data_IF_599502083615
#
_entry.id   IF_599502083615
#
_cell.length_a   1.000
_cell.length_b   1.000
_cell.length_c   1.000
_cell.angle_alpha   90.00
_cell.angle_beta   90.00
_cell.angle_gamma   90.00
#
_symmetry.space_group_name_H-M   'P 1'
#
loop_
_entity.id
_entity.type
_entity.pdbx_description
1 polymer ?
#
# COMPACT_ATOMS: atom_id res chain seq x y z
N UNK A 1 7.68 18.63 -2.35
CA UNK A 1 6.15 17.84 -2.53
C UNK A 1 6.14 16.48 -2.52
N UNK A 2 6.32 16.12 -1.11
CA UNK A 2 6.16 15.00 -0.84
C UNK A 2 4.57 14.40 -1.00
N UNK A 3 3.69 13.44 -1.42
CA UNK A 3 2.31 13.24 -1.48
C UNK A 3 2.16 11.99 -1.56
N UNK A 4 1.12 11.58 -0.70
CA UNK A 4 0.61 10.18 -1.09
C UNK A 4 -0.33 10.23 -2.61
N UNK A 5 -0.06 9.59 -3.42
CA UNK A 5 -0.62 8.77 -4.48
C UNK A 5 -2.05 8.42 -3.90
N UNK A 6 -3.13 9.26 -4.65
CA UNK A 6 -4.64 9.33 -4.55
C UNK A 6 -4.75 8.32 -6.32
N UNK A 7 -5.74 6.92 -6.16
CA UNK A 7 -5.98 7.13 -7.05
C UNK A 7 -7.40 7.37 -7.43
N UNK A 8 -8.01 7.44 -8.69
CA UNK A 8 -9.22 7.65 -9.48
C UNK A 8 -10.26 6.61 -8.40
N UNK A 9 -11.49 7.17 -8.03
CA UNK A 9 -12.54 6.30 -7.78
C UNK A 9 -12.55 5.13 -8.36
N UNK A 10 -12.56 3.95 -7.92
CA UNK A 10 -12.50 2.31 -8.41
C UNK A 10 -14.00 1.89 -7.97
N UNK A 11 -14.82 1.21 -8.38
CA UNK A 11 -16.05 0.05 -8.46
C UNK A 11 -14.98 -1.10 -8.46
N UNK A 12 -15.34 -2.32 -7.48
CA UNK A 12 -14.69 -3.43 -7.61
C UNK A 12 -15.47 -4.16 -9.08
N UNK A 13 -14.52 -5.48 -9.63
CA UNK A 13 -15.00 -5.67 -10.84
C UNK A 13 -16.40 -6.51 -10.15
N UNK A 14 -16.94 -7.83 -11.25
CA UNK A 14 -18.15 -8.20 -11.12
C UNK A 14 -17.97 -9.59 -10.09
N UNK A 15 -16.93 -9.83 -9.80
CA UNK A 15 -16.45 -10.56 -8.85
C UNK A 15 -16.17 -10.25 -7.08
N UNK A 16 -16.22 -9.01 -7.04
CA UNK A 16 -15.93 -8.13 -5.58
C UNK A 16 -14.32 -7.91 -5.56
N UNK A 17 -13.57 -7.84 -6.78
CA UNK A 17 -12.59 -7.71 -6.52
C UNK A 17 -11.80 -6.16 -6.98
N UNK A 18 -11.08 -5.75 -6.25
CA UNK A 18 -9.95 -4.33 -6.86
C UNK A 18 -8.35 -5.00 -6.80
N UNK A 19 -7.49 -5.12 -8.28
CA UNK A 19 -6.36 -5.40 -8.10
C UNK A 19 -5.64 -4.19 -8.36
N UNK A 20 -4.37 -4.30 -7.19
CA UNK A 20 -3.16 -3.25 -7.29
C UNK A 20 -2.32 -3.81 -7.90
N UNK A 21 -1.56 -2.67 -9.23
CA UNK A 21 -0.49 -3.58 -10.00
C UNK A 21 0.49 -2.49 -9.60
N UNK A 22 1.73 -3.01 -9.56
CA UNK A 22 3.02 -2.11 -9.68
C UNK A 22 3.89 -3.11 -10.98
N UNK A 23 4.61 -1.74 -11.36
CA UNK A 23 5.47 -2.00 -12.20
C UNK A 23 6.64 -0.97 -12.68
N UNK A 24 7.70 -1.32 -12.83
CA UNK A 24 8.80 -0.29 -12.96
C UNK A 24 8.67 0.52 -14.57
N UNK A 25 9.18 1.92 -14.28
CA UNK A 25 8.71 2.22 -15.66
C UNK A 25 9.96 2.29 -16.28
N UNK A 26 11.03 2.28 -15.75
CA UNK A 26 12.52 2.51 -16.33
C UNK A 26 13.13 1.30 -16.59
N UNK A 27 13.84 0.97 -17.20
CA UNK A 27 14.94 -0.34 -17.11
C UNK A 27 16.06 -0.17 -16.13
N UNK A 28 16.31 0.69 -15.51
CA UNK A 28 17.28 0.73 -14.20
C UNK A 28 16.18 1.32 -13.23
N UNK A 29 15.04 1.34 -13.11
CA UNK A 29 13.97 1.56 -11.82
C UNK A 29 13.95 0.44 -11.17
N UNK A 30 13.56 1.00 -9.82
CA UNK A 30 12.90 -0.05 -8.81
C UNK A 30 11.70 0.53 -8.56
N UNK A 31 10.95 -0.35 -8.07
CA UNK A 31 9.68 0.47 -7.45
C UNK A 31 9.41 -0.09 -6.07
N UNK A 32 8.72 0.89 -5.01
CA UNK A 32 8.79 0.98 -3.80
C UNK A 32 7.65 1.32 -3.55
N UNK A 33 7.01 0.49 -2.76
CA UNK A 33 5.48 0.76 -1.92
C UNK A 33 5.98 0.21 -0.17
N UNK A 34 5.59 1.84 0.42
CA UNK A 34 5.73 1.33 1.92
C UNK A 34 4.41 0.78 2.64
N UNK A 35 3.17 1.81 2.34
CA UNK A 35 1.92 1.73 3.05
C UNK A 35 0.92 2.52 2.06
N UNK A 36 -0.28 1.67 2.07
CA UNK A 36 -1.57 1.79 1.46
C UNK A 36 -2.91 2.29 2.76
N UNK A 37 -3.41 3.18 1.97
CA UNK A 37 -4.94 2.67 2.66
C UNK A 37 -6.29 2.52 1.73
N UNK A 38 -6.81 2.02 1.75
CA UNK A 38 -8.05 1.81 0.90
C UNK A 38 -9.25 2.46 1.67
N UNK A 39 -10.11 3.22 1.15
CA UNK A 39 -11.13 3.98 1.71
C UNK A 39 -12.02 3.91 0.98
N UNK A 40 -13.37 3.51 1.54
CA UNK A 40 -14.39 3.51 0.84
C UNK A 40 -14.96 4.57 1.06
N UNK A 41 -15.84 5.35 -0.59
CA UNK A 41 -16.02 6.63 -0.64
C UNK A 41 -17.56 6.54 -0.30
N UNK A 42 -18.16 7.82 0.77
CA UNK A 42 -19.44 7.81 1.09
C UNK A 42 -19.86 8.89 -0.14
N UNK A 43 -21.01 9.21 -0.40
CA UNK A 43 -21.65 9.97 -1.43
C UNK A 43 -21.50 9.75 -3.00
N UNK A 44 -21.72 8.13 -3.53
CA UNK A 44 -22.17 8.21 -4.49
C UNK A 44 -23.68 7.61 -4.41
N UNK A 45 -24.70 8.49 -3.83
CA UNK A 45 -25.71 7.99 -3.73
C UNK A 45 -26.59 7.38 -4.47
N UNK A 46 -26.32 5.49 -4.39
CA UNK A 46 -27.77 4.51 -4.32
C UNK A 46 -28.35 4.89 -3.47
N UNK A 47 -30.11 5.27 -4.03
CA UNK A 47 -31.34 5.15 -2.65
C UNK A 47 -31.24 3.61 -2.44
N UNK A 48 -31.24 3.27 -1.25
CA UNK A 48 -31.48 2.09 -0.40
C UNK A 48 -30.33 1.70 0.55
N UNK A 49 -29.25 2.59 0.52
CA UNK A 49 -27.97 1.54 0.77
C UNK A 49 -28.40 1.43 2.07
N UNK A 50 -28.02 0.49 3.54
CA UNK A 50 -27.93 0.32 4.74
C UNK A 50 -26.50 1.42 5.03
N UNK A 51 -26.81 2.44 6.06
CA UNK A 51 -26.17 3.23 6.93
C UNK A 51 -25.08 2.62 7.65
N UNK A 52 -23.92 1.88 7.12
CA UNK A 52 -22.72 1.46 7.68
C UNK A 52 -21.75 2.42 7.28
N UNK A 53 -21.00 2.55 8.79
CA UNK A 53 -19.72 3.32 8.72
C UNK A 53 -18.84 3.07 7.14
N UNK A 54 -18.27 4.19 6.85
CA UNK A 54 -17.53 3.96 5.07
C UNK A 54 -15.94 3.30 5.98
N UNK A 55 -15.56 2.26 5.28
CA UNK A 55 -14.45 1.48 5.64
C UNK A 55 -13.32 2.38 5.28
N UNK A 56 -12.14 2.03 6.23
CA UNK A 56 -10.87 2.67 5.84
C UNK A 56 -9.70 1.59 6.97
N UNK A 57 -8.96 0.91 5.64
CA UNK A 57 -8.15 -0.37 5.87
C UNK A 57 -6.87 0.45 5.52
N UNK A 58 -6.31 0.20 6.66
CA UNK A 58 -4.83 0.68 7.02
C UNK A 58 -3.77 -0.90 6.41
N UNK A 59 -2.49 -0.58 5.55
CA UNK A 59 -2.44 -1.76 5.26
C UNK A 59 -0.21 -1.37 5.18
N UNK A 60 0.26 -2.15 5.97
CA UNK A 60 1.65 -2.18 5.96
C UNK A 60 2.16 -2.88 5.05
N UNK A 61 3.36 -3.07 4.43
CA UNK A 61 3.85 -3.33 3.17
C UNK A 61 5.48 -3.20 3.73
N UNK A 62 5.69 -4.58 4.02
CA UNK A 62 7.25 -5.09 4.44
C UNK A 62 7.55 -6.34 4.99
N UNK A 63 8.36 -6.35 6.36
CA UNK A 63 9.64 -6.63 7.09
C UNK A 63 8.56 -7.23 8.06
N UNK A 64 8.68 -8.66 8.87
CA UNK A 64 8.37 -9.32 10.31
C UNK A 64 9.46 -8.83 11.13
N UNK A 65 9.17 -7.76 11.68
CA UNK A 65 10.54 -7.65 13.05
C UNK A 65 11.99 -8.02 13.02
N UNK A 66 12.17 -6.89 12.62
CA UNK A 66 13.65 -7.38 12.37
C UNK A 66 14.37 -5.90 12.61
N UNK A 67 14.69 -5.33 13.44
CA UNK A 67 15.45 -4.20 13.84
C UNK A 67 16.63 -3.30 12.85
N UNK A 68 16.54 -4.03 11.79
CA UNK A 68 17.71 -3.40 10.76
C UNK A 68 16.81 -3.24 9.47
N UNK A 69 15.58 -3.89 9.29
CA UNK A 69 14.91 -4.32 8.40
C UNK A 69 13.37 -3.48 8.43
N UNK A 70 13.08 -3.16 9.66
CA UNK A 70 11.77 -2.82 9.62
C UNK A 70 10.35 -3.15 10.80
N UNK A 71 9.35 -3.17 11.67
CA UNK A 71 8.80 -3.80 12.30
C UNK A 71 7.11 -3.74 11.68
N UNK A 72 6.53 -4.50 12.07
CA UNK A 72 4.94 -4.99 12.00
C UNK A 72 4.54 -3.29 12.77
N UNK A 73 3.14 -2.72 12.33
CA UNK A 73 2.54 -1.77 12.70
C UNK A 73 1.34 -2.72 13.63
N UNK A 74 1.60 -2.85 15.12
CA UNK A 74 1.30 -3.57 15.94
C UNK A 74 0.11 -2.66 16.81
N UNK A 75 -1.41 -2.99 17.47
CA UNK A 75 -1.95 -2.18 17.97
C UNK A 75 -2.40 -1.03 17.54
N UNK A 76 -3.05 -0.36 18.21
CA UNK A 76 -3.51 1.30 17.43
C UNK A 76 -2.70 1.90 17.64
N UNK A 77 -2.13 2.73 16.12
CA UNK A 77 -1.28 3.65 16.33
C UNK A 77 -1.59 4.62 16.63
N UNK A 78 -0.77 6.43 16.72
CA UNK A 78 -0.70 7.15 17.58
C UNK A 78 -2.28 7.85 17.11
N UNK A 79 -2.66 7.86 15.81
CA UNK A 79 -4.26 7.96 15.51
C UNK A 79 -5.27 7.26 16.04
N UNK A 80 -5.09 6.18 16.64
CA UNK A 80 -5.93 4.97 17.12
C UNK A 80 -6.70 4.06 16.25
N UNK A 81 -6.16 4.00 14.96
CA UNK A 81 -5.94 3.08 13.98
C UNK A 81 -5.10 1.98 14.09
N UNK A 82 -6.15 0.80 13.40
CA UNK A 82 -5.24 0.03 13.50
C UNK A 82 -4.97 -1.28 12.20
N UNK A 83 -3.83 -1.55 12.13
CA UNK A 83 -3.14 -1.88 10.45
C UNK A 83 -3.10 -3.09 10.47
N UNK A 84 -2.98 -3.89 8.70
CA UNK A 84 -3.25 -4.77 8.22
C UNK A 84 -1.62 -5.05 8.24
N UNK A 85 -0.79 -6.02 8.41
CA UNK A 85 0.75 -6.15 7.74
C UNK A 85 0.92 -7.19 7.22
N UNK A 86 0.58 -6.72 5.93
CA UNK A 86 1.26 -8.18 4.96
C UNK A 86 2.66 -7.83 4.64
N UNK A 87 3.04 -8.73 5.35
CA UNK A 87 4.75 -8.97 5.40
C UNK A 87 5.22 -10.43 5.11
N UNK A 88 6.38 -10.31 5.35
CA UNK A 88 7.67 -11.55 5.00
C UNK A 88 6.91 -12.98 5.81
N UNK A 89 6.27 -12.43 6.46
CA UNK A 89 5.87 -13.45 7.97
C UNK A 89 6.92 -14.21 8.52
N UNK A 90 8.31 -13.84 8.47
CA UNK A 90 9.48 -14.32 8.96
C UNK A 90 10.57 -13.41 8.70
N UNK A 91 11.34 -13.22 10.09
CA UNK A 91 11.95 -11.93 10.23
C UNK A 91 13.34 -11.69 9.82
N UNK A 92 13.44 -13.44 9.32
CA UNK A 92 14.72 -13.63 8.48
C UNK A 92 14.78 -13.92 6.66
N UNK A 93 13.11 -13.43 6.63
CA UNK A 93 12.81 -13.39 4.97
C UNK A 93 13.04 -12.40 4.28
N UNK A 94 13.51 -11.98 3.02
CA UNK A 94 12.86 -10.66 2.36
C UNK A 94 11.72 -10.87 1.08
N UNK A 95 11.06 -11.65 1.26
CA UNK A 95 10.41 -12.05 0.29
C UNK A 95 8.85 -12.23 1.01
N UNK A 96 8.19 -11.53 0.43
CA UNK A 96 5.96 -12.10 0.94
C UNK A 96 6.17 -13.12 -0.49
N UNK A 97 5.79 -13.83 0.01
CA UNK A 97 5.67 -15.51 -0.78
C UNK A 97 4.44 -15.28 -1.64
N UNK A 98 4.54 -15.44 -2.91
CA UNK A 98 3.00 -15.83 -4.00
C UNK A 98 2.04 -16.43 -2.57
N UNK A 99 0.48 -15.86 -3.07
CA UNK A 99 -0.54 -16.97 -2.28
C UNK A 99 -0.57 -16.16 -0.80
N UNK A 100 -0.03 -15.71 -0.63
CA UNK A 100 0.24 -14.75 1.11
C UNK A 100 -1.30 -14.16 1.14
N UNK A 101 -1.78 -14.87 2.17
CA UNK A 101 -3.54 -13.72 2.30
C UNK A 101 -3.38 -13.74 3.66
N UNK A 102 -4.45 -12.34 3.65
CA UNK A 102 -4.47 -11.71 5.32
C UNK A 102 -5.83 -10.81 5.18
N UNK A 103 -6.96 -11.62 5.62
CA UNK A 103 -8.13 -10.96 6.29
C UNK A 103 -7.69 -9.90 6.90
N UNK A 104 -8.77 -9.09 5.93
CA UNK A 104 -8.26 -7.61 6.83
C UNK A 104 -9.42 -6.53 8.05
N UNK A 105 -8.97 -6.24 8.67
CA UNK A 105 -9.53 -5.02 9.68
C UNK A 105 -9.36 -3.95 9.05
N UNK A 106 -10.61 -3.22 9.25
CA UNK A 106 -10.70 -1.50 9.38
C UNK A 106 -10.32 -1.29 10.28
N UNK A 107 -9.79 0.54 10.24
CA UNK A 107 -9.13 1.22 11.06
C UNK A 107 -9.49 1.18 12.94
N UNK A 108 -11.15 0.64 12.94
CA UNK A 108 -11.43 0.57 14.22
C UNK A 108 -11.40 -0.91 14.89
N UNK A 109 -10.58 -2.30 14.02
CA UNK A 109 -10.12 -2.74 14.11
C UNK A 109 -11.48 -4.20 14.39
N UNK A 110 -12.76 -3.74 13.63
CA UNK A 110 -13.79 -4.53 13.05
C UNK A 110 -13.37 -5.42 11.73
N UNK A 111 -13.44 -6.50 11.90
CA UNK A 111 -13.59 -7.51 10.84
C UNK A 111 -13.98 -6.42 9.22
N UNK A 112 -13.74 -6.65 8.13
CA UNK A 112 -14.47 -6.16 6.87
C UNK A 112 -14.76 -7.33 6.06
N UNK A 113 -14.91 -8.00 6.31
CA UNK A 113 -14.90 -9.55 5.18
C UNK A 113 -14.02 -9.73 4.12
N UNK A 114 -12.84 -8.30 3.65
CA UNK A 114 -12.17 -8.32 2.61
C UNK A 114 -10.93 -8.99 3.08
N UNK A 115 -10.39 -9.76 1.86
CA UNK A 115 -8.90 -10.41 1.74
C UNK A 115 -8.02 -9.83 0.68
N UNK A 116 -6.79 -9.26 1.34
CA UNK A 116 -5.64 -9.18 0.48
C UNK A 116 -4.94 -10.69 -0.19
N UNK A 117 -4.74 -10.31 -1.30
CA UNK A 117 -3.28 -11.91 -1.75
C UNK A 117 -2.85 -10.92 -2.28
N UNK A 118 -1.18 -12.07 -2.06
CA UNK A 118 -0.14 -11.23 -3.07
C UNK A 118 -0.78 -12.55 -4.28
N UNK A 119 -0.57 -11.92 -5.68
CA UNK A 119 -0.09 -12.59 -6.98
C UNK A 119 1.16 -13.35 -7.14
N UNK A 120 1.90 -12.52 -6.95
CA UNK A 120 3.46 -12.76 -7.11
C UNK A 120 4.21 -12.73 -5.80
N UNK A 121 5.33 -13.00 -5.75
CA UNK A 121 6.42 -12.91 -4.80
C UNK A 121 6.77 -11.63 -4.70
N UNK A 122 6.79 -11.20 -3.61
CA UNK A 122 7.29 -9.49 -3.47
C UNK A 122 8.58 -10.02 -2.69
N UNK A 123 9.41 -9.10 -3.09
CA UNK A 123 10.34 -8.49 -2.22
C UNK A 123 10.28 -7.62 -1.16
N UNK A 124 10.94 -7.69 -0.01
CA UNK A 124 10.82 -7.00 1.17
C UNK A 124 12.53 -5.77 1.33
N UNK A 125 12.16 -4.93 1.58
CA UNK A 125 13.56 -4.28 2.38
C UNK A 125 13.39 -3.04 3.54
N UNK A 126 14.06 -2.22 4.19
CA UNK A 126 13.29 -1.52 4.81
C UNK A 126 14.51 -0.30 5.66
N UNK A 127 14.69 -0.07 6.51
CA UNK A 127 15.64 0.95 7.56
C UNK A 127 17.17 0.85 7.26
N UNK A 128 17.74 0.12 6.73
CA UNK A 128 18.99 -0.19 6.72
C UNK A 128 18.96 0.06 5.05
N UNK A 129 18.32 0.17 4.24
CA UNK A 129 18.17 0.09 2.70
C UNK A 129 17.44 1.62 2.22
N UNK A 130 17.33 2.72 3.18
CA UNK A 130 16.52 3.91 2.89
C UNK A 130 14.86 3.72 3.52
N UNK A 131 14.60 3.32 4.31
CA UNK A 131 13.08 2.61 4.67
C UNK A 131 12.99 4.51 5.19
N UNK A 132 11.59 5.18 5.01
CA UNK A 132 11.39 6.52 5.75
C UNK A 132 11.22 6.10 7.52
N UNK A 133 12.13 6.58 7.82
CA UNK A 133 12.13 6.61 10.05
C UNK A 133 11.19 7.54 10.21
N UNK A 134 11.52 8.83 9.50
CA UNK A 134 10.90 9.97 10.58
C UNK A 134 9.75 10.54 9.58
N UNK A 135 8.34 10.42 9.11
CA UNK A 135 7.48 10.12 8.56
C UNK A 135 6.96 11.39 9.09
N UNK A 136 6.16 12.90 8.33
CA UNK A 136 4.97 13.97 8.91
C UNK A 136 4.28 13.23 8.74
N UNK A 137 3.06 13.78 9.58
CA UNK A 137 2.12 14.37 9.15
C UNK A 137 1.62 15.64 7.97
N UNK A 138 2.41 16.36 8.11
CA UNK A 138 2.53 17.58 6.75
C UNK A 138 2.19 16.62 5.42
N UNK A 139 3.03 15.86 5.21
CA UNK A 139 3.92 14.68 3.68
C UNK A 139 2.66 13.69 3.97
N UNK A 140 3.00 12.84 5.24
CA UNK A 140 2.01 12.08 4.83
C UNK A 140 0.81 11.49 5.19
N UNK A 141 0.17 12.48 5.78
CA UNK A 141 -1.25 12.33 6.61
C UNK A 141 -1.18 11.59 7.74
N UNK A 142 -2.25 10.87 7.54
CA UNK A 142 -2.49 9.31 8.52
C UNK A 142 -1.91 8.38 7.91
N UNK A 143 -0.78 8.40 7.17
CA UNK A 143 -0.19 7.04 6.60
C UNK A 143 1.59 7.49 7.44
N UNK A 144 1.19 8.80 8.08
CA UNK A 144 2.49 9.05 8.57
C UNK A 144 3.30 8.15 9.79
N UNK A 145 3.05 7.03 9.82
CA UNK A 145 3.43 6.00 10.84
C UNK A 145 4.91 5.50 10.52
N UNK A 146 5.48 5.65 11.91
CA UNK A 146 7.19 5.03 11.38
C UNK A 146 7.32 3.76 11.13
N UNK A 147 6.82 2.79 11.39
CA UNK A 147 6.67 1.55 11.37
C UNK A 147 5.86 0.93 10.15
N UNK A 148 5.25 1.59 9.49
CA UNK A 148 4.42 1.64 8.26
C UNK A 148 5.30 2.17 7.22
N UNK A 149 6.30 2.42 7.30
CA UNK A 149 6.97 3.80 6.79
C UNK A 149 8.31 3.57 6.35
N UNK A 150 8.94 2.76 7.23
CA UNK A 150 10.47 2.35 7.66
C UNK A 150 10.72 1.25 6.88
N UNK A 151 10.06 0.26 6.08
CA UNK A 151 10.29 -0.37 5.33
C UNK A 151 8.89 -0.74 3.87
N UNK A 152 9.58 -1.43 3.08
CA UNK A 152 8.84 -1.63 1.58
C UNK A 152 8.75 -2.81 1.14
N UNK A 153 7.77 -2.87 0.40
CA UNK A 153 8.27 -3.81 -1.11
C UNK A 153 8.49 -3.44 -1.92
N UNK A 154 9.41 -3.82 -2.74
CA UNK A 154 9.95 -3.78 -3.94
C UNK A 154 9.91 -4.37 -5.12
N UNK A 155 10.32 -3.80 -5.98
CA UNK A 155 10.81 -4.92 -7.52
C UNK A 155 11.57 -4.24 -8.75
N UNK A 156 12.61 -5.66 -8.83
CA UNK A 156 13.79 -4.62 -9.38
C UNK A 156 13.65 -5.17 -11.34
N UNK A 157 12.64 -6.33 -11.30
CA UNK A 157 12.63 -6.63 -12.54
C UNK A 157 11.66 -6.81 -13.68
N UNK A 158 11.18 -6.52 -15.05
CA UNK A 158 10.34 -6.26 -15.83
C UNK A 158 8.36 -6.83 -15.85
N UNK A 159 8.35 -7.67 -14.31
CA UNK A 159 7.51 -8.39 -14.09
C UNK A 159 6.55 -7.44 -13.22
N UNK A 160 5.54 -7.41 -13.35
CA UNK A 160 4.70 -6.67 -12.40
C UNK A 160 4.22 -7.75 -11.08
N UNK A 161 4.11 -6.82 -10.17
CA UNK A 161 3.45 -7.36 -9.09
C UNK A 161 2.03 -7.03 -8.47
N UNK A 162 1.38 -7.46 -7.98
CA UNK A 162 -0.36 -7.68 -7.37
C UNK A 162 -0.55 -8.30 -6.72
N UNK A 163 -1.48 -7.25 -5.61
CA UNK A 163 -1.90 -6.93 -4.55
C UNK A 163 -3.97 -7.27 -5.15
N UNK A 164 -4.35 -8.54 -5.17
CA UNK A 164 -5.62 -8.56 -5.31
C UNK A 164 -6.73 -8.46 -3.46
N UNK A 165 -7.75 -7.64 -4.28
CA UNK A 165 -8.60 -7.10 -2.88
C UNK A 165 -9.75 -7.47 -3.60
N UNK A 166 -10.21 -9.00 -2.44
CA UNK A 166 -11.33 -10.00 -2.79
C UNK A 166 -12.26 -9.98 -2.08
N UNK A 167 -13.63 -9.60 -1.65
CA UNK A 167 -14.82 -9.32 -0.51
C UNK A 167 -15.08 -7.97 -0.52
N UNK A 168 -14.91 -6.73 -2.02
CA UNK A 168 -15.55 -5.86 -1.43
C UNK A 168 -17.02 -5.84 -2.13
N UNK A 169 -17.49 -4.59 -1.72
CA UNK A 169 -18.91 -4.61 -1.56
C UNK A 169 -18.98 -4.02 -3.20
N UNK A 170 -19.36 -4.52 -4.03
CA UNK A 170 -20.02 -4.27 -5.34
C UNK A 170 -20.93 -3.37 -5.42
N UNK A 171 -21.57 -2.62 -5.01
CA UNK A 171 -22.73 -1.42 -4.65
C UNK A 171 -21.62 -0.23 -4.38
N UNK A 172 -20.70 -0.44 -3.43
CA UNK A 172 -19.79 0.76 -3.04
C UNK A 172 -18.79 0.66 -4.01
N UNK A 173 -17.92 2.16 -3.55
CA UNK A 173 -16.44 2.70 -4.50
C UNK A 173 -15.73 2.63 -3.82
N UNK A 174 -14.36 2.66 -3.85
CA UNK A 174 -13.06 2.61 -2.96
C UNK A 174 -12.14 3.75 -3.69
N UNK A 175 -11.30 4.53 -3.22
CA UNK A 175 -10.20 5.45 -3.46
C UNK A 175 -8.93 4.24 -2.59
N UNK A 176 -7.86 4.24 -3.34
CA UNK A 176 -6.75 3.91 -3.08
C UNK A 176 -5.72 4.98 -2.42
N UNK A 177 -5.34 4.78 -1.47
CA UNK A 177 -3.84 5.76 -1.13
C UNK A 177 -2.78 5.30 -1.09
N UNK A 178 -1.78 5.57 -1.73
CA UNK A 178 -0.61 4.74 -2.36
C UNK A 178 0.87 5.60 -1.28
N UNK A 179 1.48 4.93 -0.82
CA UNK A 179 2.86 5.59 -0.23
C UNK A 179 3.90 4.85 -0.93
N UNK A 180 4.72 5.33 -1.46
CA UNK A 180 6.16 4.65 -2.07
C UNK A 180 7.31 5.35 -2.24
N UNK A 181 8.32 4.90 -1.05
CA UNK A 181 9.57 5.75 -1.24
C UNK A 181 10.88 5.44 -0.60
N UNK A 182 12.10 5.61 -1.11
CA UNK A 182 12.73 5.20 -0.44
C UNK A 182 13.88 6.01 -0.40
N UNK A 183 14.56 6.03 0.74
CA UNK A 183 15.57 7.45 0.76
C UNK A 183 16.75 7.12 0.55
N UNK A 184 17.61 7.23 -0.67
CA UNK A 184 19.18 6.93 -0.74
C UNK A 184 19.91 7.99 -1.53
N UNK A 185 21.28 8.01 -0.93
CA UNK A 185 21.97 9.13 -2.06
C UNK A 185 22.24 8.43 -3.51
N UNK A 186 21.33 8.17 -4.35
CA UNK A 186 21.20 7.87 -5.55
C UNK A 186 21.22 8.63 -6.47
N UNK A 187 21.63 9.12 -7.60
CA UNK A 187 21.67 10.00 -8.83
C UNK A 187 20.66 9.38 -9.99
N UNK A 188 20.10 8.42 -9.66
CA UNK A 188 19.26 7.49 -10.63
C UNK A 188 17.92 7.45 -10.37
N UNK A 189 16.54 8.11 -11.17
CA UNK A 189 15.80 8.18 -11.39
C UNK A 189 14.79 6.94 -10.90
N UNK A 190 14.03 6.93 -10.61
CA UNK A 190 13.59 5.42 -9.87
C UNK A 190 12.08 5.97 -9.97
N UNK A 191 11.48 5.58 -11.26
CA UNK A 191 9.81 5.30 -11.31
C UNK A 191 9.29 3.75 -11.74
N UNK A 192 8.01 4.08 -10.69
CA UNK A 192 7.14 3.60 -10.96
C UNK A 192 6.05 3.84 -11.51
N UNK A 193 4.98 2.71 -11.89
CA UNK A 193 3.96 2.97 -12.32
C UNK A 193 3.06 1.77 -11.28
N UNK A 194 1.74 3.18 -11.19
CA UNK A 194 1.28 2.04 -10.23
C UNK A 194 -0.68 1.80 -11.07
N UNK A 195 -1.02 0.90 -11.30
CA UNK A 195 -2.44 0.52 -11.31
C UNK A 195 -3.58 -0.17 -10.72
N UNK A 196 -4.87 0.26 -10.87
CA UNK A 196 -5.67 0.12 -9.76
C UNK A 196 -6.96 -0.48 -10.56
N UNK A 197 -7.25 -2.10 -10.69
CA UNK A 197 -8.19 -2.13 -11.69
C UNK A 197 -9.50 -2.92 -10.79
N UNK A 198 -10.69 -2.65 -11.49
CA UNK A 198 -11.72 -3.30 -10.99
C UNK A 198 -12.91 -2.96 -12.58
N UNK A 199 -13.83 -2.51 -11.73
CA UNK A 199 -15.03 -2.05 -13.12
C UNK A 199 -13.79 -1.16 -14.16
N UNK A 200 -12.93 -0.35 -13.95
CA UNK A 200 -12.59 0.23 -14.50
C UNK A 200 -10.91 0.14 -14.16
N UNK A 201 -10.02 0.57 -14.79
CA UNK A 201 -8.82 1.43 -14.78
C UNK A 201 -8.05 2.50 -14.97
N UNK A 202 -7.24 2.34 -13.15
CA UNK A 202 -6.93 3.86 -13.20
C UNK A 202 -5.57 3.55 -13.07
N UNK A 203 -4.38 4.47 -13.66
CA UNK A 203 -2.97 4.34 -13.77
C UNK A 203 -2.38 5.90 -14.03
N UNK A 204 -1.35 5.70 -12.79
CA UNK A 204 -0.22 6.51 -12.72
C UNK A 204 1.34 6.19 -12.45
N UNK A 205 2.00 7.21 -12.51
CA UNK A 205 3.23 6.92 -12.24
C UNK A 205 3.87 8.00 -11.01
N UNK A 206 4.95 7.70 -10.49
CA UNK A 206 5.95 8.11 -9.39
C UNK A 206 7.03 8.21 -9.38
N UNK A 207 7.71 9.44 -9.22
CA UNK A 207 9.66 9.14 -9.00
C UNK A 207 9.62 8.59 -7.42
N UNK A 208 9.75 7.19 -7.31
CA UNK A 208 10.51 7.22 -5.82
C UNK A 208 11.75 6.88 -5.49
N UNK A 209 12.65 7.89 -5.89
CA UNK A 209 14.17 8.02 -5.55
C UNK A 209 14.09 9.13 -4.46
N UNK A 210 15.57 8.85 -3.77
CA UNK A 210 16.54 9.23 -3.27
C UNK A 210 16.50 10.90 -2.40
N UNK A 211 15.62 11.77 -3.16
CA UNK A 211 15.95 13.06 -1.96
C UNK A 211 14.45 13.40 -1.74
N UNK A 212 13.49 12.55 -1.65
CA UNK A 212 12.29 13.08 -1.78
C UNK A 212 11.47 12.07 -0.70
N UNK A 213 10.46 12.60 0.14
CA UNK A 213 9.85 11.66 0.81
C UNK A 213 8.42 11.74 0.23
N UNK A 214 7.99 10.44 -0.45
CA UNK A 214 6.81 10.34 -1.42
C UNK A 214 7.20 10.69 -3.06
N UNK A 215 8.12 10.98 -3.66
CA UNK A 215 8.34 10.59 -4.83
C UNK A 215 7.75 11.58 -5.92
N UNK A 216 7.74 13.00 -5.53
CA UNK A 216 7.67 14.21 -6.34
C UNK A 216 8.31 15.13 -6.11
N UNK A 217 8.64 16.00 -7.00
CA UNK A 217 10.03 16.85 -7.72
C UNK A 217 8.72 17.84 -8.15
#
# INVERSE_FOLDING_TARGET
NNKILESGIVFPDRDGNITFTIIKKNINGMVHVNAMKIEEIDGLERPNINLRLAQRIYIDLGETDNNSRGHQTVGADRNGNYWNNLTSGRASSNQIPKGTKLNLVNSDNTETGITAETLQMMETNGVNAGGVNNPTEENLGDLAIQTATEDYVWVNDDNERQIRFSGLDKSRCYKLHIFGSRIVNETTDRNSIYTVDGQSSWSTWLTTTGRCIGGFD
#
